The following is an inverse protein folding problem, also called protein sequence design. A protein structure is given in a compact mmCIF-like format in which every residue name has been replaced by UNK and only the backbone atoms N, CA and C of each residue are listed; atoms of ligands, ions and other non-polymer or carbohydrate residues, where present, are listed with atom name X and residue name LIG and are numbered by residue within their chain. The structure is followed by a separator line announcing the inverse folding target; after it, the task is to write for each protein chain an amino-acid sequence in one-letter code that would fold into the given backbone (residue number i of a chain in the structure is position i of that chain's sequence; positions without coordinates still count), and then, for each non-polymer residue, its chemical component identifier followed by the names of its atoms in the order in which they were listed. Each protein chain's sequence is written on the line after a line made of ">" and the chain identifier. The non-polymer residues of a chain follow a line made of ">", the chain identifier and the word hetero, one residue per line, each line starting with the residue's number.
data_IF_725817822168
#
_entry.id   IF_725817822168
#
_cell.length_a   1.000
_cell.length_b   1.000
_cell.length_c   1.000
_cell.angle_alpha   90.00
_cell.angle_beta   90.00
_cell.angle_gamma   90.00
#
_symmetry.space_group_name_H-M   'P 1'
#
loop_
_entity.id
_entity.type
_entity.pdbx_description
1 polymer ?
#
# COMPACT_ATOMS: atom_id res chain seq x y z
N UNK A 1 -0.11 -20.00 -22.62
CA UNK A 1 0.16 -19.63 -20.81
C UNK A 1 -0.83 -19.32 -19.83
N UNK A 2 -1.81 -20.25 -19.95
CA UNK A 2 -3.02 -19.83 -19.01
C UNK A 2 -2.31 -20.41 -17.37
N UNK A 3 -1.53 -21.32 -17.27
CA UNK A 3 -1.80 -21.58 -15.95
C UNK A 3 -0.58 -20.88 -15.15
N UNK A 4 0.28 -20.20 -15.83
CA UNK A 4 1.22 -19.35 -15.04
C UNK A 4 0.35 -18.47 -14.31
N UNK A 5 -0.29 -17.34 -15.50
CA UNK A 5 -0.99 -16.41 -14.70
C UNK A 5 -1.72 -16.67 -14.09
N UNK A 6 -2.52 -17.84 -13.52
CA UNK A 6 -3.59 -18.27 -12.84
C UNK A 6 -2.63 -18.85 -11.51
N UNK A 7 -1.68 -19.51 -12.09
CA UNK A 7 -0.57 -19.25 -10.04
C UNK A 7 -0.27 -18.27 -9.75
N UNK A 8 -0.02 -17.25 -10.90
CA UNK A 8 0.41 -16.09 -10.44
C UNK A 8 -0.74 -14.94 -9.57
N UNK A 9 -1.67 -15.00 -10.03
CA UNK A 9 -2.74 -14.40 -9.68
C UNK A 9 -2.95 -14.79 -8.30
N UNK A 10 -2.83 -16.28 -7.93
CA UNK A 10 -4.04 -17.00 -6.87
C UNK A 10 -2.55 -16.56 -5.67
N UNK A 11 -1.06 -16.54 -5.92
CA UNK A 11 -0.23 -16.26 -4.90
C UNK A 11 -0.14 -14.28 -4.59
N UNK A 12 -0.49 -13.77 -5.58
CA UNK A 12 -0.91 -12.27 -5.35
C UNK A 12 -2.10 -12.27 -4.29
N UNK A 13 -3.07 -13.03 -4.40
CA UNK A 13 -4.40 -12.69 -3.90
C UNK A 13 -3.97 -13.19 -2.29
N UNK A 14 -2.95 -14.32 -2.37
CA UNK A 14 -2.86 -14.88 -0.69
C UNK A 14 -1.88 -13.26 0.05
N UNK A 15 -0.90 -13.26 -1.21
CA UNK A 15 0.05 -12.17 -0.79
C UNK A 15 -0.13 -10.92 -0.01
N UNK A 16 -1.34 -10.77 -0.73
CA UNK A 16 -2.64 -9.22 -0.50
C UNK A 16 -3.39 -9.59 1.10
N UNK A 17 -4.07 -11.05 1.09
CA UNK A 17 -4.21 -11.38 2.29
C UNK A 17 -3.59 -11.18 3.84
N UNK A 18 -2.21 -12.30 3.26
CA UNK A 18 -1.13 -11.99 4.41
C UNK A 18 -0.74 -10.58 5.08
N UNK A 19 -1.15 -9.78 4.31
CA UNK A 19 -0.57 -8.47 4.40
C UNK A 19 -1.58 -7.32 5.26
N UNK A 20 -2.94 -7.82 4.96
CA UNK A 20 -3.85 -7.37 5.40
C UNK A 20 -3.93 -8.26 7.09
N UNK A 21 -3.49 -9.14 7.28
CA UNK A 21 -3.34 -10.03 8.25
C UNK A 21 -2.41 -9.02 9.13
N UNK A 22 -1.13 -8.80 8.89
CA UNK A 22 0.01 -8.46 9.49
C UNK A 22 -0.34 -7.18 9.96
N UNK A 23 -1.18 -6.04 8.79
CA UNK A 23 -1.74 -4.87 8.96
C UNK A 23 -2.78 -4.68 10.18
N UNK A 24 -3.52 -5.74 10.38
CA UNK A 24 -4.63 -5.82 11.43
C UNK A 24 -3.89 -6.35 13.17
N UNK A 25 -2.60 -7.37 13.01
CA UNK A 25 -2.29 -7.23 14.11
C UNK A 25 -1.62 -6.43 14.47
N UNK A 26 -0.37 -5.60 13.42
CA UNK A 26 0.32 -4.57 14.01
C UNK A 26 -0.45 -3.27 14.14
N UNK A 27 -1.52 -2.75 13.85
CA UNK A 27 -2.54 -1.90 14.67
C UNK A 27 -3.49 -2.31 15.71
N UNK A 28 -3.54 -3.57 16.24
CA UNK A 28 -3.67 -4.33 17.49
C UNK A 28 -2.90 -4.20 19.11
N UNK A 29 -1.10 -4.14 18.06
CA UNK A 29 -0.20 -4.33 19.63
C UNK A 29 0.26 -2.82 19.35
N UNK A 30 0.02 -2.11 18.19
CA UNK A 30 0.97 -0.35 18.15
C UNK A 30 -0.22 0.12 18.32
N UNK A 31 0.03 1.33 18.90
CA UNK A 31 -0.58 2.55 18.17
C UNK A 31 -0.78 2.79 17.42
N UNK A 32 -2.06 3.61 16.86
CA UNK A 32 -2.41 3.79 15.23
C UNK A 32 -1.01 4.28 14.20
N UNK A 33 -0.31 4.87 14.93
CA UNK A 33 0.81 5.73 14.83
C UNK A 33 1.88 5.22 14.57
N UNK A 34 2.28 3.73 14.88
CA UNK A 34 3.67 3.23 14.40
C UNK A 34 3.96 3.27 13.05
N UNK A 35 5.35 3.31 12.62
CA UNK A 35 5.63 3.56 11.33
C UNK A 35 5.76 2.34 10.36
N UNK A 36 5.95 1.39 11.46
CA UNK A 36 5.50 -0.41 11.18
C UNK A 36 3.74 -1.19 10.17
N UNK A 37 3.20 0.13 10.77
CA UNK A 37 1.82 0.36 10.20
C UNK A 37 1.97 1.27 9.09
N UNK A 38 2.90 1.71 8.84
CA UNK A 38 2.75 2.82 7.40
C UNK A 38 3.29 2.15 6.22
N UNK A 39 4.50 1.14 6.65
CA UNK A 39 5.38 0.66 5.61
C UNK A 39 4.51 -0.46 5.35
N UNK A 40 3.31 -1.23 5.91
CA UNK A 40 2.75 -2.37 5.74
C UNK A 40 1.65 -2.04 4.71
N UNK A 41 1.10 -0.70 5.06
CA UNK A 41 -0.10 0.32 4.17
C UNK A 41 0.22 0.26 2.74
N UNK A 42 2.00 0.88 3.26
CA UNK A 42 2.87 1.58 2.04
C UNK A 42 2.60 -0.05 0.75
N UNK A 43 3.41 -1.31 1.68
CA UNK A 43 3.33 -2.16 0.44
C UNK A 43 1.93 -3.12 0.19
N UNK A 44 0.93 -2.77 0.61
CA UNK A 44 -0.46 -2.71 0.13
C UNK A 44 -1.09 -1.95 -1.01
N UNK A 45 -0.78 -0.63 -0.66
CA UNK A 45 -0.83 0.21 -1.64
C UNK A 45 -0.24 -0.07 -3.25
N UNK A 46 1.09 -0.95 -3.21
CA UNK A 46 1.91 -1.17 -4.29
C UNK A 46 1.64 -2.19 -4.89
N UNK A 47 1.15 -3.04 -4.12
CA UNK A 47 0.45 -4.53 -4.40
C UNK A 47 -1.11 -4.05 -5.17
N UNK A 48 -1.81 -3.14 -4.96
CA UNK A 48 -3.21 -2.64 -5.43
C UNK A 48 -2.48 -2.02 -6.84
N UNK A 49 -1.57 -1.10 -6.53
CA UNK A 49 -1.42 -0.75 -8.10
C UNK A 49 -0.66 -0.95 -9.11
N UNK A 50 0.66 -1.93 -8.85
CA UNK A 50 0.84 -2.31 -9.42
C UNK A 50 0.62 -4.11 -10.18
N UNK A 51 0.00 -5.22 -9.20
CA UNK A 51 -0.74 -6.32 -9.44
C UNK A 51 -1.84 -6.60 -10.20
N UNK A 52 -2.65 -5.57 -8.92
CA UNK A 52 -4.21 -5.38 -9.36
C UNK A 52 -4.85 -4.23 -10.44
N UNK A 53 -3.84 -3.37 -10.50
CA UNK A 53 -4.22 -2.29 -11.12
C UNK A 53 -5.74 -1.58 -10.98
N UNK A 54 -5.24 -2.00 -9.40
CA UNK A 54 -7.10 -1.05 -8.93
C UNK A 54 -6.54 -0.15 -7.98
N UNK A 55 -6.56 0.84 -8.81
CA UNK A 55 -5.86 2.24 -8.54
C UNK A 55 -6.74 3.24 -7.57
N UNK A 56 -7.80 2.64 -7.25
CA UNK A 56 -9.18 3.47 -5.89
C UNK A 56 -8.28 3.03 -4.70
N UNK A 57 -8.10 1.55 -4.65
CA UNK A 57 -7.72 0.68 -3.32
C UNK A 57 -6.23 1.06 -3.13
N UNK A 58 -5.38 1.34 -4.02
CA UNK A 58 -4.03 1.76 -3.92
C UNK A 58 -3.83 3.22 -3.30
N UNK A 59 -4.72 4.12 -3.75
CA UNK A 59 -4.94 5.34 -3.20
C UNK A 59 -5.26 5.72 -2.01
N UNK A 60 -6.38 4.75 -1.59
CA UNK A 60 -6.75 4.51 -0.03
C UNK A 60 -5.40 4.28 0.78
N UNK A 61 -4.88 3.08 0.42
CA UNK A 61 -3.25 2.64 1.26
C UNK A 61 -2.56 3.43 1.44
N UNK A 62 -1.89 4.24 0.29
CA UNK A 62 -0.73 5.01 -0.55
C UNK A 62 -1.13 6.35 0.99
N UNK A 63 -2.85 6.59 1.15
CA UNK A 63 -3.48 7.66 1.46
C UNK A 63 -3.16 7.37 3.00
N UNK A 64 -3.67 6.69 3.89
CA UNK A 64 -3.34 6.18 4.73
C UNK A 64 -1.73 5.99 5.48
N UNK A 65 -0.63 5.11 4.87
CA UNK A 65 0.80 5.27 5.21
C UNK A 65 0.96 6.64 5.31
N UNK A 66 1.02 7.87 4.39
CA UNK A 66 1.25 8.90 4.69
C UNK A 66 1.25 9.75 5.51
N UNK A 67 -0.73 9.47 6.11
CA UNK A 67 -1.03 9.97 7.19
C UNK A 67 0.71 9.61 8.55
N UNK A 68 0.41 8.32 8.30
CA UNK A 68 1.16 7.88 9.26
C UNK A 68 2.52 8.31 9.44
N UNK A 69 3.21 8.05 8.34
CA UNK A 69 4.50 8.56 8.26
C UNK A 69 4.46 9.89 8.68
N UNK A 70 3.89 10.96 8.10
CA UNK A 70 3.90 12.22 8.36
C UNK A 70 3.46 12.29 9.86
N UNK A 71 2.89 12.17 10.66
CA UNK A 71 2.79 12.00 11.66
C UNK A 71 3.76 11.71 12.42
N UNK A 72 4.89 10.55 12.57
CA UNK A 72 6.34 9.87 12.71
C UNK A 72 7.53 10.89 12.49
N UNK A 73 7.55 10.98 11.38
CA UNK A 73 9.06 11.32 10.21
C UNK A 73 8.93 13.22 10.14
N UNK A 74 7.28 13.67 9.68
CA UNK A 74 7.63 15.18 9.50
C UNK A 74 7.78 14.78 7.61
N UNK A 75 7.56 15.78 7.64
CA UNK A 75 6.95 16.34 5.73
C UNK A 75 8.57 15.86 4.71
N UNK A 76 9.65 15.66 5.17
CA UNK A 76 11.18 15.54 4.19
C UNK A 76 11.65 14.53 4.69
N UNK A 77 10.77 13.95 5.76
CA UNK A 77 11.51 12.11 5.43
C UNK A 77 11.33 11.39 3.91
N UNK A 78 12.30 10.67 4.02
CA UNK A 78 12.65 9.69 2.15
C UNK A 78 11.13 9.06 2.17
N UNK A 79 10.43 7.88 3.25
CA UNK A 79 9.23 7.19 3.09
C UNK A 79 8.22 8.14 2.85
N UNK A 80 8.06 9.53 2.91
CA UNK A 80 7.08 10.28 3.20
C UNK A 80 7.02 11.05 1.36
N UNK A 81 8.14 11.12 1.13
CA UNK A 81 8.21 11.63 0.11
C UNK A 81 8.22 10.01 -0.95
N UNK A 82 8.91 9.32 -0.73
CA UNK A 82 8.37 8.34 -1.98
C UNK A 82 6.63 8.00 -1.78
N UNK A 83 6.03 8.14 -0.82
CA UNK A 83 4.43 7.89 -0.83
C UNK A 83 3.33 8.63 -1.29
N UNK A 84 4.25 10.37 -1.29
CA UNK A 84 3.65 11.08 -2.26
C UNK A 84 4.17 10.70 -3.95
N UNK A 85 5.22 9.90 -4.46
CA UNK A 85 5.45 9.64 -5.34
C UNK A 85 4.04 8.82 -6.11
N UNK A 86 4.25 7.74 -4.73
CA UNK A 86 3.11 6.86 -5.64
C UNK A 86 1.59 7.63 -5.21
N UNK A 87 1.28 8.53 -4.80
CA UNK A 87 0.23 9.02 -4.47
C UNK A 87 -0.09 10.18 -5.99
N UNK A 88 0.66 10.72 -6.53
CA UNK A 88 0.90 11.36 -7.91
C UNK A 88 0.62 10.23 -9.26
N UNK A 89 1.20 9.54 -9.36
CA UNK A 89 1.03 7.68 -9.80
C UNK A 89 -0.21 7.20 -9.60
N UNK A 90 -0.82 7.15 -9.08
CA UNK A 90 -2.16 6.66 -8.89
C UNK A 90 -2.92 7.59 -9.22
N UNK A 91 -2.55 9.01 -9.00
CA UNK A 91 -3.84 9.96 -9.43
C UNK A 91 -3.79 9.99 -10.96
N UNK A 92 -2.59 10.11 -12.02
CA UNK A 92 -2.14 9.96 -12.65
C UNK A 92 -3.11 9.11 -13.71
N UNK A 93 -2.90 7.82 -13.36
CA UNK A 93 -3.88 6.60 -13.44
C UNK A 93 -5.06 6.09 -13.42
N UNK A 94 -5.57 7.13 -12.22
CA UNK A 94 -7.36 7.26 -12.07
C UNK A 94 -7.66 8.42 -12.89
N UNK A 95 -6.86 9.19 -13.66
CA UNK A 95 -7.59 10.51 -14.38
C UNK A 95 -7.42 9.62 -16.14
N UNK A 96 -6.82 8.77 -16.38
CA UNK A 96 -6.87 8.25 -17.64
C UNK A 96 -7.59 6.94 -17.78
N UNK A 97 -8.21 6.19 -16.75
CA UNK A 97 -9.52 5.20 -16.78
C UNK A 97 -10.59 5.62 -17.10
#
# INVERSE_FOLDING_TARGET
>A
MLGAIALDDGRMEDGIAHSKYVLDVRRRIHSSDHPAIAEQLQRLGEAYFETMHNYPEAFRYFSESLTVYRANYGNQHEDVIEVKEYLRKVKEKMADS
#
